data_IF_588044303375
#
_entry.id   IF_588044303375
#
_cell.length_a   1.000
_cell.length_b   1.000
_cell.length_c   1.000
_cell.angle_alpha   90.00
_cell.angle_beta   90.00
_cell.angle_gamma   90.00
#
_symmetry.space_group_name_H-M   'P 1'
#
loop_
_entity.id
_entity.type
_entity.pdbx_description
1 polymer ?
#
# COMPACT_ATOMS: atom_id res chain seq x y z
N UNK A 1 -2.73 -15.42 4.78
CA UNK A 1 -3.53 -15.57 6.08
C UNK A 1 -2.75 -14.19 6.78
N UNK A 2 -1.44 -14.38 7.67
CA UNK A 2 -1.30 -13.10 7.66
C UNK A 2 0.24 -12.68 6.74
N UNK A 3 0.26 -13.52 5.71
CA UNK A 3 1.38 -13.83 4.57
C UNK A 3 0.77 -12.32 3.57
N UNK A 4 -0.53 -11.95 3.64
CA UNK A 4 -1.13 -11.46 2.69
C UNK A 4 -1.66 -10.35 3.65
N UNK A 5 -0.85 -9.82 4.79
CA UNK A 5 -1.24 -8.90 5.39
C UNK A 5 -1.14 -7.60 4.83
N UNK A 6 -0.11 -7.14 3.80
CA UNK A 6 0.08 -6.22 2.94
C UNK A 6 -1.62 -5.86 1.88
N UNK A 7 -2.21 -7.22 1.42
CA UNK A 7 -3.14 -6.52 0.61
C UNK A 7 -4.48 -5.94 1.54
N UNK A 8 -4.45 -5.85 3.05
CA UNK A 8 -5.35 -5.49 3.71
C UNK A 8 -5.13 -4.36 3.79
N UNK A 9 -3.38 -4.41 4.41
CA UNK A 9 -2.91 -2.76 5.22
C UNK A 9 -3.12 -2.21 4.37
N UNK A 10 -2.12 -2.22 2.67
CA UNK A 10 -1.51 -1.31 1.78
C UNK A 10 -2.89 -1.20 0.96
N UNK A 11 -4.32 -1.78 0.90
CA UNK A 11 -5.45 -1.27 0.14
C UNK A 11 -5.85 -0.64 1.19
N UNK A 12 -6.07 -0.41 2.36
CA UNK A 12 -6.62 0.32 2.94
C UNK A 12 -5.86 1.60 3.33
N UNK A 13 -4.74 1.38 3.26
CA UNK A 13 -3.52 3.28 2.66
C UNK A 13 -3.73 3.37 1.45
N UNK A 14 -4.14 2.98 0.28
CA UNK A 14 -4.62 3.29 -0.55
C UNK A 14 -5.89 3.70 -1.00
N UNK A 15 -7.11 2.86 -0.30
CA UNK A 15 -8.36 4.01 0.06
C UNK A 15 -8.76 4.73 1.13
N UNK A 16 -7.72 5.01 2.27
CA UNK A 16 -8.13 5.71 2.79
C UNK A 16 -7.74 7.64 2.00
N UNK A 17 -6.40 7.48 1.41
CA UNK A 17 -5.83 8.98 0.63
C UNK A 17 -7.39 8.53 -0.68
N UNK A 18 -7.60 8.01 -1.24
CA UNK A 18 -9.06 8.01 -2.31
C UNK A 18 -9.92 8.02 -1.69
N UNK A 19 -10.80 7.55 -0.71
CA UNK A 19 -12.00 8.36 0.49
C UNK A 19 -11.76 10.06 0.84
N UNK A 20 -10.16 10.67 1.20
CA UNK A 20 -10.07 11.98 1.39
C UNK A 20 -10.09 12.81 0.08
N UNK A 21 -9.63 12.36 -0.95
CA UNK A 21 -9.48 12.63 -2.61
C UNK A 21 -11.03 13.17 -2.75
N UNK A 22 -11.90 12.06 -2.37
CA UNK A 22 -13.22 12.04 -3.01
C UNK A 22 -13.85 13.37 -1.97
N UNK A 23 -13.73 13.35 -0.91
CA UNK A 23 -14.60 14.54 0.08
C UNK A 23 -13.71 15.67 -0.01
N UNK A 24 -12.23 15.74 0.19
CA UNK A 24 -12.02 17.06 -0.35
C UNK A 24 -11.03 17.36 -1.48
N UNK A 25 -11.34 17.28 -2.53
CA UNK A 25 -10.37 17.16 -4.19
C UNK A 25 -9.75 18.14 -3.89
N UNK A 26 -10.02 19.58 -3.27
CA UNK A 26 -8.78 20.64 -2.91
C UNK A 26 -7.73 20.51 -2.37
N UNK A 27 -7.82 19.82 -1.86
CA UNK A 27 -6.54 19.10 -1.20
C UNK A 27 -5.36 18.20 -1.64
N UNK A 28 -5.35 17.81 -2.93
CA UNK A 28 -4.70 16.95 -3.79
C UNK A 28 -3.74 16.21 -3.05
N UNK A 29 -4.76 14.90 -2.36
CA UNK A 29 -4.02 14.30 -0.99
C UNK A 29 -3.09 13.39 -1.95
N UNK A 30 -3.45 12.92 -2.95
CA UNK A 30 -2.72 12.49 -3.79
C UNK A 30 -1.05 12.69 -4.30
N UNK A 31 -0.90 13.89 -4.23
CA UNK A 31 0.74 14.42 -4.26
C UNK A 31 1.01 14.34 -2.83
N UNK A 32 0.53 14.44 -1.46
CA UNK A 32 1.03 14.05 -0.25
C UNK A 32 1.29 12.81 -0.36
N UNK A 33 0.47 11.95 -0.94
CA UNK A 33 0.80 10.42 -1.06
C UNK A 33 2.09 10.07 -1.16
N UNK A 34 2.56 11.03 -2.59
CA UNK A 34 3.56 10.73 -3.32
C UNK A 34 4.85 11.38 -2.60
N UNK A 35 4.79 12.08 -1.36
CA UNK A 35 5.75 13.19 -0.76
C UNK A 35 6.34 11.91 0.40
N UNK A 36 4.95 11.33 0.95
CA UNK A 36 4.49 10.40 2.15
C UNK A 36 4.88 8.96 1.74
N UNK A 37 3.87 8.28 1.81
CA UNK A 37 3.83 6.85 1.30
C UNK A 37 5.19 6.35 0.31
N UNK A 38 4.82 6.85 -0.59
CA UNK A 38 5.63 6.39 -2.13
C UNK A 38 7.65 6.71 -1.60
N UNK A 39 7.66 8.00 -1.32
CA UNK A 39 9.02 8.15 -0.55
C UNK A 39 9.63 7.43 0.43
N UNK A 40 8.82 7.10 1.53
CA UNK A 40 8.92 5.99 2.60
C UNK A 40 9.48 4.60 1.85
N UNK A 41 8.04 4.69 0.83
CA UNK A 41 8.45 2.96 0.43
C UNK A 41 9.76 3.01 -0.08
N UNK A 42 10.18 3.83 -0.69
CA UNK A 42 11.57 3.68 -1.88
C UNK A 42 12.45 3.65 -0.41
N UNK A 43 12.28 4.42 0.30
CA UNK A 43 13.45 4.42 1.47
C UNK A 43 13.36 3.72 1.81
N UNK A 44 12.68 2.75 2.53
CA UNK A 44 12.76 1.54 3.59
C UNK A 44 13.00 0.12 2.44
N UNK A 45 12.31 0.12 1.16
CA UNK A 45 12.71 -0.95 0.45
C UNK A 45 14.28 -0.88 -0.38
N UNK A 46 14.88 0.42 -0.03
CA UNK A 46 16.42 0.35 -0.66
C UNK A 46 16.99 0.19 0.62
N UNK A 47 16.64 -0.36 1.58
CA UNK A 47 17.84 -0.72 2.66
C UNK A 47 17.72 -2.48 2.40
N UNK A 48 19.54 -2.38 2.62
CA UNK A 48 19.60 -4.13 3.05
C UNK A 48 18.50 -5.00 3.72
N UNK A 49 17.90 -4.43 5.05
CA UNK A 49 17.09 -4.99 5.29
C UNK A 49 15.61 -4.98 5.23
N UNK A 50 15.63 -4.84 4.15
CA UNK A 50 13.84 -4.72 3.53
C UNK A 50 13.69 -6.31 2.70
N UNK A 51 12.18 -6.50 2.93
CA UNK A 51 12.35 -7.93 2.70
C UNK A 51 10.71 -7.61 1.42
N UNK A 52 10.45 -8.64 0.64
CA UNK A 52 9.50 -8.83 -0.17
C UNK A 52 8.18 -7.88 0.18
N UNK A 53 7.24 -8.11 0.00
CA UNK A 53 5.99 -7.72 0.12
C UNK A 53 5.12 -8.68 0.71
N UNK A 54 5.71 -9.55 0.02
CA UNK A 54 4.94 -11.28 0.51
C UNK A 54 6.15 -12.11 1.46
N UNK A 55 5.07 -12.58 2.94
CA UNK A 55 6.54 -12.47 3.52
C UNK A 55 5.63 -13.92 4.36
N UNK A 56 6.28 -14.88 4.29
CA UNK A 56 5.45 -16.38 4.88
C UNK A 56 5.95 -15.98 6.06
N UNK A 57 4.36 -16.93 6.84
CA UNK A 57 4.16 -16.27 8.36
C UNK A 57 3.84 -17.60 8.90
N UNK A 58 4.53 -18.18 9.93
CA UNK A 58 4.40 -19.75 10.42
C UNK A 58 3.92 -19.89 11.54
N UNK A 59 4.50 -18.71 12.11
CA UNK A 59 3.76 -18.65 13.74
C UNK A 59 3.95 -17.38 13.97
N UNK A 60 2.30 -16.68 14.90
CA UNK A 60 1.86 -15.45 15.43
C UNK A 60 2.59 -14.89 15.79
N UNK A 61 3.80 -15.15 16.59
CA UNK A 61 5.17 -14.31 16.98
C UNK A 61 5.84 -13.07 15.96
N UNK A 62 5.79 -13.82 14.29
CA UNK A 62 6.68 -13.16 13.41
C UNK A 62 5.47 -12.10 12.99
N UNK A 63 4.28 -12.02 13.23
CA UNK A 63 3.05 -11.23 12.54
C UNK A 63 3.73 -9.58 12.92
N UNK A 64 4.27 -9.74 13.91
CA UNK A 64 4.82 -7.68 14.14
C UNK A 64 5.66 -7.87 13.49
N UNK A 65 6.95 -8.25 12.61
CA UNK A 65 7.53 -7.86 11.35
C UNK A 65 7.25 -7.59 10.66
N UNK A 66 5.74 -7.88 9.92
CA UNK A 66 5.86 -7.30 8.95
C UNK A 66 4.29 -6.41 9.05
N UNK A 67 4.34 -5.67 10.07
CA UNK A 67 3.68 -4.65 11.03
C UNK A 67 4.69 -3.02 10.09
N UNK A 68 4.84 -2.99 8.88
CA UNK A 68 6.00 -2.60 8.88
C UNK A 68 5.42 -1.09 7.85
N UNK A 69 6.64 -0.32 7.46
CA UNK A 69 5.99 -0.03 6.05
C UNK A 69 6.43 -0.35 4.61
N UNK A 70 6.60 -1.63 4.37
CA UNK A 70 6.53 -2.57 3.49
C UNK A 70 5.26 -2.64 3.18
N UNK A 71 4.80 -3.23 4.03
CA UNK A 71 3.35 -3.66 4.35
C UNK A 71 2.65 -2.97 3.80
N UNK A 72 2.60 -1.47 4.35
CA UNK A 72 1.71 -0.40 4.03
C UNK A 72 1.90 0.50 3.25
N UNK A 73 3.10 1.10 3.05
CA UNK A 73 3.17 2.52 1.99
C UNK A 73 4.35 1.73 0.44
N UNK A 74 4.82 0.56 0.55
CA UNK A 74 4.85 -0.08 -0.52
C UNK A 74 3.36 -0.93 -1.17
N UNK A 75 2.61 -1.50 -0.18
CA UNK A 75 1.70 -2.12 -0.55
C UNK A 75 0.60 -1.10 -0.75
N UNK A 76 0.72 -0.06 -0.65
CA UNK A 76 -0.72 0.99 -0.84
C UNK A 76 -0.02 1.69 -2.48
N UNK A 77 2.31 1.60 -2.48
CA UNK A 77 1.81 1.99 -3.81
C UNK A 77 1.62 1.53 -5.03
N UNK A 78 1.90 -0.37 -4.72
CA UNK A 78 1.42 -0.84 -5.61
C UNK A 78 0.33 -0.87 -6.36
N UNK A 79 -0.82 -0.74 -5.08
CA UNK A 79 -2.07 -0.90 -5.91
C UNK A 79 -2.55 0.20 -6.67
N UNK A 80 -1.78 1.39 -6.00
CA UNK A 80 -1.99 3.00 -6.50
C UNK A 80 -1.75 2.96 -8.31
N UNK A 81 -0.39 1.85 -8.51
CA UNK A 81 0.19 1.50 -9.41
C UNK A 81 -0.67 0.75 -10.54
N UNK A 82 -1.25 -0.27 -9.89
CA UNK A 82 -2.28 -1.05 -10.80
C UNK A 82 -3.61 -0.52 -11.08
N UNK A 83 -3.96 0.31 -10.18
CA UNK A 83 -4.91 1.30 -11.00
C UNK A 83 -4.87 1.94 -11.87
N UNK A 84 -3.92 2.86 -11.71
CA UNK A 84 -3.38 3.49 -13.28
C UNK A 84 -2.96 2.56 -14.27
N UNK A 85 -2.17 1.39 -14.22
CA UNK A 85 -1.88 0.60 -15.05
C UNK A 85 -2.90 -0.07 -15.52
N UNK A 86 -4.37 -0.57 -14.97
CA UNK A 86 -5.37 -1.22 -15.47
C UNK A 86 -6.22 -0.17 -16.24
N UNK A 87 -6.24 0.76 -15.70
CA UNK A 87 -7.22 2.30 -15.85
C UNK A 87 -8.45 1.85 -14.47
N UNK A 88 -8.95 3.07 -13.78
CA UNK A 88 -9.57 3.25 -13.20
C UNK A 88 -11.06 2.06 -13.37
N UNK A 89 -11.85 2.07 -14.24
CA UNK A 89 -13.17 0.80 -14.69
C UNK A 89 -12.83 -0.16 -14.78
N UNK A 90 -11.55 -0.39 -14.94
CA UNK A 90 -10.78 -1.98 -15.03
C UNK A 90 -10.88 -2.45 -13.74
N UNK A 91 -10.10 -2.28 -12.95
CA UNK A 91 -9.55 -1.60 -11.73
C UNK A 91 -10.85 -2.11 -10.79
N UNK A 92 -11.67 -0.69 -10.91
CA UNK A 92 -12.96 -0.60 -9.80
C UNK A 92 -13.76 -2.05 -10.25
N UNK A 93 -13.82 -2.44 -11.12
CA UNK A 93 -15.03 -3.41 -11.58
C UNK A 93 -14.14 -5.04 -11.47
N UNK A 94 -12.58 -4.80 -10.97
CA UNK A 94 -11.75 -6.29 -10.65
C UNK A 94 -11.80 -6.45 -9.27
N UNK A 95 -12.53 -5.36 -8.49
CA UNK A 95 -12.87 -5.15 -7.17
C UNK A 95 -14.13 -6.60 -6.58
N UNK A 96 -15.22 -6.03 -7.68
CA UNK A 96 -16.64 -6.68 -6.97
C UNK A 96 -16.66 -8.30 -7.40
#
# INVERSE_FOLDING_TARGET
>A
WWDDLWLNEGFATFVEYLGVDHVHPEWNIFEKFALSELQDAFSFDGLVSSHPVYVPVGHPDEINEIFDSISYAKGGSIIRMMRHFLGYETFRKGMN
#
